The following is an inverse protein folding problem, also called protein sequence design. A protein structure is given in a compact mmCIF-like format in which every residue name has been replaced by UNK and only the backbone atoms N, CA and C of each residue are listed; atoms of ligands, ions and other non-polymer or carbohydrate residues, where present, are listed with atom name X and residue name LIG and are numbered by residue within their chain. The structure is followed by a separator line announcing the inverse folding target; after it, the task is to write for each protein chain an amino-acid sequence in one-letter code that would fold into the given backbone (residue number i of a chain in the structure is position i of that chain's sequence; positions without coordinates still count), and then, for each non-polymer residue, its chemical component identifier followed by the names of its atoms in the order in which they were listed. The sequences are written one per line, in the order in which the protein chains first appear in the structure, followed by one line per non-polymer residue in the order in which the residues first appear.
data_IF_397419866900
#
_entry.id   IF_397419866900
#
_cell.length_a   1.000
_cell.length_b   1.000
_cell.length_c   1.000
_cell.angle_alpha   90.00
_cell.angle_beta   90.00
_cell.angle_gamma   90.00
#
_symmetry.space_group_name_H-M   'P 1'
#
loop_
_entity.id
_entity.type
_entity.pdbx_description
1 polymer ?
#
# COMPACT_ATOMS: atom_id res chain seq x y z
N UNK A 1 8.43 31.24 41.12
CA UNK A 1 8.98 31.48 40.18
C UNK A 1 10.07 31.13 38.86
N UNK A 2 10.29 29.35 39.29
CA UNK A 2 10.99 28.36 39.09
C UNK A 2 10.22 27.99 37.58
N UNK A 3 9.16 27.37 37.81
CA UNK A 3 7.92 26.55 37.10
C UNK A 3 7.91 27.71 35.34
N UNK A 4 8.18 28.59 35.44
CA UNK A 4 7.64 29.31 34.62
C UNK A 4 9.08 29.44 33.16
N UNK A 5 10.34 29.29 34.17
CA UNK A 5 11.53 29.48 32.94
C UNK A 5 11.68 27.99 32.65
N UNK A 6 11.06 27.20 33.39
CA UNK A 6 11.55 25.33 32.68
C UNK A 6 10.64 25.22 31.17
N UNK A 7 9.69 25.56 31.01
CA UNK A 7 8.04 25.23 30.31
C UNK A 7 8.97 25.93 28.84
N UNK A 8 9.85 26.92 29.19
CA UNK A 8 9.91 28.07 27.98
C UNK A 8 11.09 28.00 27.08
N UNK A 9 12.20 26.78 28.41
CA UNK A 9 12.95 26.34 27.30
C UNK A 9 12.93 24.49 27.15
N UNK A 10 11.87 24.22 27.48
CA UNK A 10 11.36 22.72 26.93
C UNK A 10 10.66 23.33 25.13
N UNK A 11 10.22 24.29 25.12
CA UNK A 11 9.58 24.77 23.94
C UNK A 11 10.22 25.60 23.13
N UNK A 12 11.29 26.28 23.59
CA UNK A 12 12.11 26.53 22.48
C UNK A 12 13.50 25.55 22.22
N UNK A 13 13.97 24.55 22.65
CA UNK A 13 14.29 23.40 22.44
C UNK A 13 13.44 22.09 21.47
N UNK A 14 12.16 22.35 21.45
CA UNK A 14 11.60 21.64 20.65
C UNK A 14 11.11 22.40 19.14
N UNK A 15 11.19 23.23 19.60
CA UNK A 15 11.13 24.78 18.42
C UNK A 15 12.32 24.28 17.52
N UNK A 16 13.62 24.39 18.07
CA UNK A 16 14.36 23.94 17.42
C UNK A 16 15.29 23.11 17.14
N UNK A 17 14.40 21.71 17.37
CA UNK A 17 14.74 20.91 16.41
C UNK A 17 13.70 20.57 15.76
N UNK A 18 12.69 20.85 15.73
CA UNK A 18 11.35 20.93 14.92
C UNK A 18 12.43 21.90 13.41
N UNK A 19 12.96 22.70 13.35
CA UNK A 19 13.51 23.96 12.56
C UNK A 19 14.82 23.38 12.46
N UNK A 20 15.48 22.65 13.03
CA UNK A 20 16.94 21.95 12.47
C UNK A 20 16.39 20.64 11.50
N UNK A 21 15.26 19.84 11.95
CA UNK A 21 15.35 18.92 11.31
C UNK A 21 14.63 19.10 9.62
N UNK A 22 14.01 20.42 9.66
CA UNK A 22 13.28 21.05 8.18
C UNK A 22 14.35 21.24 7.31
N UNK A 23 15.45 21.93 7.99
CA UNK A 23 16.24 22.64 7.21
C UNK A 23 17.30 21.22 6.21
N UNK A 24 17.75 20.31 7.87
CA UNK A 24 18.26 19.26 7.32
C UNK A 24 17.34 18.26 5.77
N UNK A 25 16.21 18.35 5.38
CA UNK A 25 14.96 18.07 4.46
C UNK A 25 15.39 19.27 3.32
N UNK A 26 15.97 20.14 3.29
CA UNK A 26 15.87 20.96 1.93
C UNK A 26 17.27 20.36 0.80
N UNK A 27 17.88 18.92 1.53
CA UNK A 27 18.92 18.79 0.54
C UNK A 27 18.64 16.98 0.01
N UNK A 28 17.46 16.61 0.56
CA UNK A 28 17.04 15.57 0.28
C UNK A 28 16.23 15.64 -1.08
N UNK A 29 16.73 14.70 -1.82
CA UNK A 29 16.09 14.20 -3.43
C UNK A 29 14.73 14.13 -2.88
N UNK A 30 13.69 14.91 -3.93
CA UNK A 30 12.48 14.54 -4.00
C UNK A 30 12.28 12.69 -4.18
N UNK A 31 11.11 12.13 -3.09
CA UNK A 31 11.21 10.86 -3.49
C UNK A 31 12.36 9.79 -3.49
N UNK A 32 13.39 10.49 -2.42
CA UNK A 32 14.87 9.22 -2.36
C UNK A 32 14.69 8.02 -1.25
N UNK A 33 13.44 8.59 -0.79
CA UNK A 33 13.09 7.33 0.54
C UNK A 33 11.70 7.19 0.24
N UNK A 34 11.27 6.18 0.18
CA UNK A 34 9.48 5.93 -0.13
C UNK A 34 9.07 5.21 1.02
N UNK A 35 7.82 5.27 1.99
CA UNK A 35 7.68 4.47 2.55
C UNK A 35 6.24 3.83 2.05
N UNK A 36 5.58 2.86 2.36
CA UNK A 36 4.56 1.95 1.82
C UNK A 36 3.94 1.53 2.92
N UNK A 37 2.71 1.79 3.07
CA UNK A 37 2.03 1.96 3.99
C UNK A 37 0.49 1.11 3.69
N UNK A 38 -0.37 0.10 3.82
CA UNK A 38 -1.36 -0.12 3.16
C UNK A 38 -2.19 -1.50 4.13
N UNK A 39 -3.13 -2.22 3.03
CA UNK A 39 -3.79 -2.87 3.52
C UNK A 39 -3.18 -4.54 2.15
N UNK A 40 -4.26 -5.01 2.13
CA UNK A 40 -4.10 -6.51 1.37
C UNK A 40 -3.87 -6.38 -0.38
N UNK A 41 -4.14 -5.08 -0.65
CA UNK A 41 -4.05 -4.56 -1.96
C UNK A 41 -2.67 -3.88 -1.97
N UNK A 42 -2.00 -3.47 -1.19
CA UNK A 42 -0.77 -2.79 -1.19
C UNK A 42 0.16 -4.01 -0.54
N UNK A 43 -0.42 -5.24 -0.12
CA UNK A 43 0.62 -5.75 0.27
C UNK A 43 0.31 -7.32 -0.81
N UNK A 44 -0.17 -7.11 -2.04
CA UNK A 44 -0.21 -7.61 -3.17
C UNK A 44 -0.86 -9.33 -2.91
N UNK A 45 -1.78 -9.14 -2.54
CA UNK A 45 -2.93 -10.11 -2.27
C UNK A 45 -3.45 -10.64 -4.02
N UNK A 46 -2.52 -12.21 -3.90
CA UNK A 46 -3.12 -12.42 -5.06
C UNK A 46 -2.34 -12.20 -6.32
N UNK A 47 -1.28 -11.40 -6.41
CA UNK A 47 -0.57 -10.68 -7.29
C UNK A 47 0.51 -11.76 -7.40
N UNK A 48 0.74 -12.39 -8.36
CA UNK A 48 1.92 -13.44 -8.66
C UNK A 48 2.40 -12.96 -10.43
N UNK A 49 4.25 -12.56 -9.82
CA UNK A 49 4.79 -12.96 -11.36
C UNK A 49 5.20 -14.51 -11.70
N UNK A 50 5.48 -15.33 -12.98
CA UNK A 50 6.17 -16.40 -12.66
C UNK A 50 6.48 -16.68 -13.82
N UNK A 51 7.56 -17.06 -14.01
CA UNK A 51 8.56 -17.80 -15.31
C UNK A 51 8.72 -19.07 -15.17
N UNK A 52 9.05 -19.76 -16.09
CA UNK A 52 9.75 -20.76 -16.44
C UNK A 52 11.42 -20.75 -16.32
N UNK A 53 12.15 -21.24 -15.80
CA UNK A 53 13.92 -21.77 -15.60
C UNK A 53 14.22 -22.35 -17.12
N UNK A 54 15.37 -22.46 -17.47
CA UNK A 54 15.60 -23.08 -18.61
C UNK A 54 15.94 -24.49 -18.14
N UNK A 55 15.83 -25.31 -17.21
CA UNK A 55 15.52 -26.55 -16.97
C UNK A 55 14.10 -26.74 -16.87
N UNK A 56 13.15 -26.05 -17.62
CA UNK A 56 12.17 -26.21 -16.96
C UNK A 56 10.96 -26.06 -16.11
N UNK A 57 12.13 -25.83 -14.76
CA UNK A 57 10.97 -25.78 -13.79
C UNK A 57 10.27 -23.88 -13.25
N UNK A 58 9.00 -24.04 -13.13
CA UNK A 58 8.26 -23.02 -13.12
C UNK A 58 8.60 -22.50 -11.61
N UNK A 59 8.89 -21.31 -11.55
CA UNK A 59 9.09 -19.94 -10.37
C UNK A 59 8.09 -19.38 -9.94
N UNK A 60 7.44 -18.80 -9.34
CA UNK A 60 6.83 -17.86 -9.09
C UNK A 60 7.10 -16.67 -7.98
N UNK A 61 6.37 -16.02 -7.85
CA UNK A 61 6.75 -14.92 -6.46
C UNK A 61 5.33 -14.02 -6.44
N UNK A 62 5.41 -13.61 -5.02
CA UNK A 62 4.42 -12.45 -5.24
C UNK A 62 5.18 -11.19 -5.11
N UNK A 63 3.81 -10.26 -5.61
CA UNK A 63 4.62 -8.66 -5.93
C UNK A 63 3.38 -7.83 -5.25
N UNK A 64 4.21 -7.49 -4.14
CA UNK A 64 3.53 -6.24 -3.23
C UNK A 64 4.09 -4.62 -3.95
N UNK A 65 3.15 -3.70 -3.50
CA UNK A 65 3.10 -2.23 -4.18
C UNK A 65 4.58 -1.58 -3.88
N UNK A 66 5.11 -2.07 -2.65
CA UNK A 66 6.59 -1.31 -2.42
C UNK A 66 7.34 -2.21 -3.58
N UNK A 67 7.81 -2.98 -3.84
CA UNK A 67 8.53 -4.10 -4.74
C UNK A 67 8.18 -3.42 -6.22
N UNK A 68 6.85 -3.12 -6.46
CA UNK A 68 7.10 -2.85 -7.47
C UNK A 68 7.40 -1.20 -8.32
N UNK A 69 6.73 -0.70 -7.13
CA UNK A 69 7.76 0.77 -6.94
C UNK A 69 8.97 1.02 -6.98
N UNK A 70 9.74 0.11 -6.00
CA UNK A 70 10.81 -0.25 -6.15
C UNK A 70 11.23 -0.93 -8.12
N UNK A 71 10.78 -1.65 -8.39
CA UNK A 71 10.86 -2.02 -9.82
C UNK A 71 11.19 -0.95 -10.66
N UNK A 72 9.52 0.08 -10.51
CA UNK A 72 9.29 1.10 -11.44
C UNK A 72 10.47 2.08 -11.36
N UNK A 73 10.80 2.12 -10.41
CA UNK A 73 11.84 3.40 -10.07
C UNK A 73 12.88 3.43 -11.03
N UNK A 74 13.33 4.38 -11.45
CA UNK A 74 14.46 4.42 -12.70
C UNK A 74 15.82 4.74 -11.91
N UNK A 75 15.77 5.52 -10.65
CA UNK A 75 16.81 6.04 -9.72
C UNK A 75 17.33 4.66 -8.81
N UNK A 76 17.80 3.53 -9.09
CA UNK A 76 18.31 2.91 -8.41
C UNK A 76 18.85 2.91 -6.82
N UNK A 77 18.90 3.51 -6.46
CA UNK A 77 19.57 4.68 -5.17
C UNK A 77 18.30 5.15 -4.61
N UNK A 78 17.29 4.70 -4.81
CA UNK A 78 15.93 5.09 -4.15
C UNK A 78 15.41 3.84 -3.30
N UNK A 79 15.34 4.22 -1.64
CA UNK A 79 15.09 3.29 -0.74
C UNK A 79 13.35 2.93 -0.40
N UNK A 80 12.89 1.89 -0.84
CA UNK A 80 11.51 1.78 -0.92
C UNK A 80 11.13 0.73 0.36
N UNK A 81 10.52 1.66 1.69
CA UNK A 81 10.70 0.52 2.62
C UNK A 81 9.15 -0.16 2.86
N UNK A 82 8.41 -1.15 2.99
CA UNK A 82 7.59 -1.61 3.06
C UNK A 82 7.16 -1.90 4.45
N UNK A 83 6.03 -1.62 5.08
CA UNK A 83 5.01 -1.66 6.26
C UNK A 83 3.25 -1.57 5.54
N UNK A 84 3.17 -2.58 4.80
CA UNK A 84 2.25 -3.30 4.61
C UNK A 84 1.64 -4.28 5.04
N UNK A 85 0.48 -4.60 5.39
CA UNK A 85 -0.17 -6.17 5.83
C UNK A 85 -1.27 -6.44 5.10
N UNK A 86 -1.66 -8.01 4.77
CA UNK A 86 -3.07 -8.40 4.61
C UNK A 86 -3.57 -8.41 5.65
N UNK A 87 -2.74 -8.70 7.09
CA UNK A 87 -3.66 -8.88 8.28
C UNK A 87 -4.07 -7.67 9.17
N UNK A 88 -4.39 -6.46 7.83
CA UNK A 88 -4.93 -5.21 8.49
C UNK A 88 -6.40 -5.29 9.29
N UNK A 89 -6.75 -6.39 8.18
CA UNK A 89 -8.35 -6.12 8.94
C UNK A 89 -8.31 -7.22 10.47
N UNK A 90 -7.20 -6.94 11.50
CA UNK A 90 -8.01 -8.21 12.45
C UNK A 90 -7.63 -6.92 13.75
N UNK A 91 -7.01 -5.73 13.29
CA UNK A 91 -7.35 -5.03 14.13
C UNK A 91 -6.66 -3.60 13.94
N UNK A 92 -7.51 -2.95 13.29
CA UNK A 92 -7.25 -2.12 12.31
C UNK A 92 -6.63 -0.58 12.78
N UNK A 93 -6.82 -0.03 14.19
CA UNK A 93 -6.71 0.71 14.93
C UNK A 93 -5.30 -0.15 15.44
N UNK A 94 -4.85 -0.65 16.01
CA UNK A 94 -3.45 -0.67 16.27
C UNK A 94 -2.69 -0.73 15.33
N UNK A 95 -2.88 -1.27 13.82
CA UNK A 95 -2.03 -1.62 12.87
C UNK A 95 -2.00 -0.22 12.05
N UNK A 96 -3.09 0.98 11.81
CA UNK A 96 -3.05 2.00 11.27
C UNK A 96 -1.90 2.71 12.66
N UNK A 97 -1.67 2.56 13.79
CA UNK A 97 -1.21 3.29 14.50
C UNK A 97 0.47 2.65 14.41
N UNK A 98 0.65 1.23 14.25
CA UNK A 98 1.89 1.16 14.05
C UNK A 98 2.46 0.99 12.70
N UNK A 99 1.82 1.07 11.72
CA UNK A 99 2.52 1.24 10.25
C UNK A 99 3.04 2.53 9.88
N UNK A 100 1.83 3.73 10.81
CA UNK A 100 2.32 4.98 10.35
C UNK A 100 3.49 5.30 11.46
N UNK A 101 3.93 5.32 12.59
CA UNK A 101 4.91 5.29 13.67
C UNK A 101 5.94 4.60 12.71
N UNK A 102 6.15 3.21 12.23
CA UNK A 102 7.59 2.97 11.60
C UNK A 102 7.29 3.68 10.47
N UNK A 103 6.59 4.04 9.56
CA UNK A 103 6.80 4.81 8.15
C UNK A 103 7.91 5.95 8.82
N UNK A 104 7.20 6.81 9.80
CA UNK A 104 7.86 8.32 9.96
C UNK A 104 9.55 7.91 10.14
N UNK A 105 9.51 6.61 11.06
CA UNK A 105 10.88 6.58 11.23
C UNK A 105 11.30 6.86 12.61
N UNK A 106 12.62 6.35 13.45
CA UNK A 106 12.70 6.44 14.89
C UNK A 106 13.96 7.80 14.82
N UNK A 107 14.26 8.52 13.46
CA UNK A 107 15.14 9.87 13.42
C UNK A 107 14.81 10.40 12.15
N UNK A 108 15.72 11.17 11.85
CA UNK A 108 15.75 12.49 10.62
C UNK A 108 15.86 11.30 9.10
N UNK A 109 17.42 10.53 9.46
CA UNK A 109 18.21 9.76 8.53
C UNK A 109 16.89 8.56 7.99
N UNK A 110 16.01 8.48 8.44
CA UNK A 110 15.18 7.09 8.65
C UNK A 110 13.72 7.75 7.66
N UNK A 111 13.71 8.76 8.46
CA UNK A 111 12.36 9.68 7.87
C UNK A 111 12.36 9.42 6.27
N UNK A 112 10.84 9.29 6.08
CA UNK A 112 10.75 8.98 4.13
C UNK A 112 10.39 10.34 3.46
N UNK A 113 10.53 10.40 2.20
CA UNK A 113 10.48 11.33 1.69
C UNK A 113 8.92 11.65 0.76
N UNK A 114 8.40 10.32 1.08
CA UNK A 114 7.02 10.15 0.72
C UNK A 114 6.86 9.55 1.18
N UNK A 115 5.14 8.82 1.29
CA UNK A 115 4.65 8.15 1.64
C UNK A 115 3.19 7.66 1.26
N UNK A 116 3.29 6.47 0.52
CA UNK A 116 2.09 5.91 -0.22
C UNK A 116 1.41 4.88 0.55
N UNK A 117 -0.19 5.49 0.70
CA UNK A 117 -1.15 5.19 1.93
C UNK A 117 -2.38 4.53 1.13
N UNK A 118 -2.44 3.91 -0.19
CA UNK A 118 -3.38 3.74 -0.86
C UNK A 118 -4.36 3.24 -0.53
N UNK A 119 -4.57 2.17 0.21
CA UNK A 119 -4.89 1.06 0.46
C UNK A 119 -5.19 1.21 2.17
N UNK A 120 -4.58 2.34 2.85
CA UNK A 120 -4.21 2.17 4.13
C UNK A 120 -5.39 2.37 5.26
N UNK A 121 -6.24 3.14 4.73
CA UNK A 121 -7.93 3.20 5.30
C UNK A 121 -8.85 1.97 5.24
N UNK A 122 -9.14 1.54 4.56
CA UNK A 122 -9.69 0.57 3.96
C UNK A 122 -10.53 -0.33 5.15
N UNK A 123 -9.93 -1.21 5.98
CA UNK A 123 -10.26 -1.46 7.04
C UNK A 123 -10.92 -0.89 8.23
N UNK A 124 -10.31 1.08 8.18
CA UNK A 124 -10.61 1.70 8.98
C UNK A 124 -12.23 1.76 8.24
N UNK A 125 -12.47 1.70 7.38
CA UNK A 125 -13.75 1.65 6.88
C UNK A 125 -14.84 0.37 6.66
N UNK A 126 -14.48 -0.40 6.09
CA UNK A 126 -15.04 -1.79 6.09
C UNK A 126 -14.72 -2.87 7.41
N UNK A 127 -13.87 -2.44 8.43
CA UNK A 127 -13.45 -3.02 9.50
C UNK A 127 -15.26 -3.75 10.45
N UNK A 128 -14.81 -4.88 11.02
CA UNK A 128 -15.97 -5.23 11.99
C UNK A 128 -15.95 -5.57 13.62
N UNK A 129 -15.10 -4.53 13.67
CA UNK A 129 -14.34 -3.95 14.80
C UNK A 129 -14.04 -2.68 14.84
N UNK A 130 -14.94 -1.73 16.27
CA UNK A 130 -14.83 -0.60 16.74
C UNK A 130 -13.32 -0.14 17.28
N UNK A 131 -13.10 0.99 17.91
CA UNK A 131 -11.52 1.42 18.36
C UNK A 131 -10.82 0.63 19.37
N UNK A 132 -12.05 -0.13 20.54
CA UNK A 132 -11.92 -0.98 21.35
C UNK A 132 -11.90 -2.49 20.91
N UNK A 133 -11.92 -2.76 19.91
CA UNK A 133 -11.87 -4.22 19.15
C UNK A 133 -13.07 -4.99 19.82
N UNK A 134 -14.05 -4.59 19.92
CA UNK A 134 -15.48 -4.91 20.41
C UNK A 134 -16.12 -4.67 18.44
N UNK A 135 -17.08 -5.74 18.54
CA UNK A 135 -18.02 -5.94 17.42
C UNK A 135 -18.49 -3.71 17.12
N UNK A 136 -18.10 -4.09 15.99
CA UNK A 136 -18.92 -2.90 15.60
C UNK A 136 -20.56 -2.32 14.99
N UNK A 137 -20.61 -1.68 15.62
CA UNK A 137 -22.40 -1.21 15.83
C UNK A 137 -23.00 -0.24 15.17
N UNK A 138 -22.59 0.84 14.34
CA UNK A 138 -22.84 1.99 14.06
C UNK A 138 -21.67 2.31 12.70
N UNK A 139 -22.38 3.08 11.86
CA UNK A 139 -21.50 4.44 10.79
C UNK A 139 -20.86 5.53 11.58
N UNK A 140 -21.24 5.71 12.95
CA UNK A 140 -20.65 6.68 13.75
C UNK A 140 -19.22 5.54 14.11
N UNK A 141 -19.33 4.70 14.93
CA UNK A 141 -18.00 4.27 15.32
C UNK A 141 -17.18 3.99 13.97
N UNK A 142 -17.58 3.65 12.48
CA UNK A 142 -16.53 3.85 11.19
C UNK A 142 -16.27 5.23 11.26
N UNK A 143 -16.77 6.21 11.62
CA UNK A 143 -16.15 7.91 11.71
C UNK A 143 -15.50 7.65 12.44
N UNK A 144 -15.50 7.28 13.92
CA UNK A 144 -14.59 7.13 14.39
C UNK A 144 -13.04 6.70 14.60
N UNK A 145 -12.96 5.31 14.02
CA UNK A 145 -11.80 4.46 13.33
C UNK A 145 -11.21 5.01 12.25
N UNK A 146 -11.87 5.89 11.27
CA UNK A 146 -10.91 6.84 10.65
C UNK A 146 -10.74 7.84 10.89
N UNK A 147 -11.44 8.96 11.89
CA UNK A 147 -10.86 9.64 12.25
C UNK A 147 -9.30 9.50 13.06
N UNK A 148 -9.41 8.39 13.99
CA UNK A 148 -8.50 7.59 14.80
C UNK A 148 -7.60 7.69 13.90
N UNK A 149 -7.16 6.80 12.19
CA UNK A 149 -6.70 6.79 11.60
C UNK A 149 -6.00 8.14 11.20
N UNK A 150 -6.34 8.55 10.57
CA UNK A 150 -6.64 10.15 10.50
C UNK A 150 -5.73 10.60 11.28
N UNK A 151 -5.67 10.99 12.37
CA UNK A 151 -4.84 11.70 13.44
C UNK A 151 -3.52 10.83 13.44
N UNK A 152 -3.01 9.32 13.16
CA UNK A 152 -1.90 8.99 12.99
C UNK A 152 -1.16 9.36 12.13
N UNK A 153 -1.53 10.18 11.29
CA UNK A 153 -0.78 10.71 9.98
C UNK A 153 -0.46 12.00 10.65
N UNK A 154 -0.73 12.44 11.24
CA UNK A 154 -0.49 14.14 11.92
C UNK A 154 1.13 14.32 12.08
N UNK A 155 1.76 13.08 12.56
CA UNK A 155 3.33 13.75 12.61
C UNK A 155 3.91 13.92 11.09
N UNK A 156 3.40 12.90 10.37
CA UNK A 156 3.96 13.45 8.73
C UNK A 156 3.60 14.58 8.39
N UNK A 157 2.50 14.85 8.72
CA UNK A 157 1.92 15.99 7.89
C UNK A 157 2.74 17.61 8.54
N UNK A 158 2.83 17.39 9.61
CA UNK A 158 3.05 18.28 10.65
C UNK A 158 5.53 18.35 9.98
N UNK A 159 5.68 17.14 9.36
CA UNK A 159 7.20 17.21 9.29
C UNK A 159 7.22 17.49 7.26
N UNK A 160 6.41 17.84 7.11
CA UNK A 160 6.08 17.89 5.45
C UNK A 160 5.86 17.13 4.31
N UNK A 161 5.99 15.65 5.12
CA UNK A 161 5.86 14.32 3.91
C UNK A 161 5.01 14.41 3.08
N UNK A 162 4.99 14.54 1.57
CA UNK A 162 4.32 14.31 0.86
C UNK A 162 3.57 12.21 1.13
N UNK A 163 2.36 12.85 0.93
CA UNK A 163 1.82 11.84 1.87
C UNK A 163 0.43 11.07 0.31
N UNK A 164 0.64 10.27 -0.09
CA UNK A 164 -0.59 10.07 -1.08
C UNK A 164 -1.88 8.70 0.00
N UNK A 165 -2.83 9.17 -0.27
CA UNK A 165 -3.93 8.56 0.76
C UNK A 165 -5.08 8.18 -0.59
N UNK A 166 -5.35 6.77 0.13
CA UNK A 166 -6.95 6.64 -1.35
C UNK A 166 -7.87 6.83 -0.42
N UNK A 167 -9.17 7.31 -0.89
CA UNK A 167 -10.18 7.04 -0.49
C UNK A 167 -11.00 5.84 -0.34
N UNK A 168 -12.05 5.67 -0.16
CA UNK A 168 -12.95 4.51 -0.25
C UNK A 168 -13.71 3.96 -1.05
N UNK A 169 -13.49 2.40 -1.89
CA UNK A 169 -13.91 2.40 -2.82
C UNK A 169 -15.24 1.08 -2.47
N UNK A 170 -16.11 1.81 -3.44
CA UNK A 170 -17.62 0.81 -3.18
C UNK A 170 -17.18 -0.86 -3.57
N UNK A 171 -17.37 -1.47 -2.34
CA UNK A 171 -17.00 -3.05 -2.37
C UNK A 171 -18.29 -3.70 -2.39
N UNK A 172 -19.57 -3.40 -2.55
CA UNK A 172 -21.04 -4.08 -2.59
C UNK A 172 -21.28 -5.29 -3.65
N UNK A 173 -20.23 -5.19 -4.35
CA UNK A 173 -20.29 -6.25 -5.91
C UNK A 173 -19.12 -7.35 -5.45
N UNK A 174 -18.22 -6.58 -4.39
CA UNK A 174 -17.20 -8.13 -3.57
C UNK A 174 -17.96 -9.01 -2.80
N UNK A 175 -19.18 -8.35 -2.39
CA UNK A 175 -19.86 -9.14 -1.31
C UNK A 175 -20.17 -10.97 -1.98
N UNK A 176 -19.59 -11.72 -0.85
CA UNK A 176 -19.93 -13.21 -1.23
C UNK A 176 -18.63 -13.58 -2.36
N UNK A 177 -17.65 -13.02 -2.77
CA UNK A 177 -16.79 -13.54 -3.50
C UNK A 177 -15.63 -13.81 -2.26
N UNK A 178 -15.79 -14.23 -0.82
CA UNK A 178 -15.25 -14.95 -0.41
C UNK A 178 -14.41 -14.20 0.61
N UNK A 179 -13.73 -12.63 0.54
CA UNK A 179 -13.41 -11.88 1.42
C UNK A 179 -13.96 -11.20 2.23
N UNK A 180 -15.23 -10.48 1.63
CA UNK A 180 -16.14 -9.44 2.14
C UNK A 180 -17.28 -9.96 2.42
N UNK A 181 -17.69 -9.76 3.62
CA UNK A 181 -19.20 -9.74 4.52
C UNK A 181 -19.72 -8.73 3.94
N UNK A 182 -20.82 -8.86 4.12
CA UNK A 182 -22.37 -7.93 4.21
C UNK A 182 -21.79 -6.89 5.30
N UNK A 183 -21.78 -7.56 6.63
CA UNK A 183 -21.54 -6.80 7.80
C UNK A 183 -20.17 -5.67 7.71
N UNK A 184 -19.25 -6.26 6.84
CA UNK A 184 -17.80 -5.53 6.72
C UNK A 184 -18.41 -3.81 5.83
N UNK A 185 -18.93 -4.43 4.84
CA UNK A 185 -19.73 -3.10 4.02
C UNK A 185 -20.23 -1.83 4.59
N UNK A 186 -20.26 -1.14 4.80
CA UNK A 186 -20.79 0.08 5.33
C UNK A 186 -21.59 0.55 4.40
N UNK A 187 -23.34 1.02 4.82
CA UNK A 187 -24.34 1.62 4.00
C UNK A 187 -23.17 2.82 2.77
N UNK A 188 -24.31 2.97 1.57
CA UNK A 188 -24.23 3.68 0.95
C UNK A 188 -23.57 5.54 1.16
N UNK A 189 -24.23 5.77 2.06
CA UNK A 189 -24.65 7.18 2.56
C UNK A 189 -23.45 7.12 3.68
N UNK A 190 -23.19 6.17 4.73
CA UNK A 190 -21.80 5.58 4.91
C UNK A 190 -20.79 6.44 4.37
N UNK A 191 -20.65 5.33 3.80
CA UNK A 191 -19.37 5.74 2.53
C UNK A 191 -19.52 7.06 2.12
N UNK A 192 -20.07 7.69 1.26
CA UNK A 192 -19.96 8.35 1.01
C UNK A 192 -19.38 9.73 2.21
N UNK A 193 -20.04 9.45 3.06
CA UNK A 193 -19.74 10.31 4.20
C UNK A 193 -18.48 10.28 4.54
N UNK A 194 -17.82 8.62 4.81
CA UNK A 194 -16.34 8.36 5.32
C UNK A 194 -15.15 9.71 3.79
N UNK A 195 -15.34 8.92 2.60
CA UNK A 195 -14.76 9.55 1.76
C UNK A 195 -15.03 11.04 1.45
N UNK A 196 -15.94 11.79 2.04
CA UNK A 196 -15.79 13.19 2.18
C UNK A 196 -14.91 13.56 3.16
N UNK A 197 -15.37 13.00 4.58
CA UNK A 197 -14.04 13.29 5.54
C UNK A 197 -12.93 13.41 4.90
N UNK A 198 -12.28 11.93 4.44
CA UNK A 198 -10.79 12.03 3.67
C UNK A 198 -10.60 13.14 2.81
N UNK A 199 -11.24 13.62 2.00
CA UNK A 199 -11.02 15.00 1.46
C UNK A 199 -10.99 15.56 1.99
N UNK A 200 -12.44 16.63 3.29
CA UNK A 200 -12.24 17.11 4.17
C UNK A 200 -10.55 17.19 4.88
N UNK A 201 -10.66 16.16 5.58
CA UNK A 201 -9.29 16.35 6.10
C UNK A 201 -8.17 16.61 5.19
N UNK A 202 -7.79 16.12 3.96
CA UNK A 202 -6.58 16.00 3.30
C UNK A 202 -6.97 17.64 2.13
N UNK A 203 -7.66 18.26 2.29
CA UNK A 203 -8.17 19.82 2.44
C UNK A 203 -7.48 21.02 2.99
N UNK A 204 -7.17 20.25 4.48
CA UNK A 204 -6.56 21.09 5.34
C UNK A 204 -5.19 20.87 5.14
N UNK A 205 -4.15 19.81 4.50
CA UNK A 205 -3.48 19.93 4.86
C UNK A 205 -2.65 19.96 3.35
N UNK A 206 -1.44 20.32 3.69
CA UNK A 206 -0.76 21.47 2.36
C UNK A 206 0.34 20.06 1.45
N UNK A 207 0.65 18.76 1.99
CA UNK A 207 1.43 17.81 1.75
C UNK A 207 0.81 16.51 1.71
N UNK A 208 -0.59 16.41 1.52
CA UNK A 208 -1.79 15.57 1.71
C UNK A 208 -1.82 15.26 0.06
N UNK A 209 -2.28 14.32 -0.20
CA UNK A 209 -3.09 13.77 -1.82
C UNK A 209 -4.27 13.18 -1.98
N UNK A 210 -5.11 13.01 -2.48
CA UNK A 210 -5.68 11.58 -2.52
C UNK A 210 -6.74 10.95 -4.15
N UNK A 211 -6.02 10.15 -3.64
CA UNK A 211 -6.04 8.64 -5.13
C UNK A 211 -7.83 8.53 -4.95
N UNK A 212 -8.58 8.60 -5.86
CA UNK A 212 -10.14 8.21 -5.87
C UNK A 212 -10.31 6.69 -5.92
N UNK A 213 -9.89 5.88 -5.17
CA UNK A 213 -9.82 4.83 -5.49
C UNK A 213 -11.38 4.15 -5.75
N UNK A 214 -12.59 5.05 -5.07
CA UNK A 214 -13.54 4.43 -5.03
C UNK A 214 -14.11 4.70 -6.87
N UNK A 215 -13.16 6.24 -7.25
CA UNK A 215 -13.69 6.14 -9.04
C UNK A 215 -13.20 5.38 -9.66
N UNK A 216 -11.87 4.48 -8.97
CA UNK A 216 -11.13 3.72 -9.98
C UNK A 216 -11.93 2.27 -9.77
N UNK A 217 -12.61 2.01 -9.00
CA UNK A 217 -13.04 0.49 -8.98
C UNK A 217 -14.34 1.18 -9.82
N UNK A 218 -15.50 2.29 -9.52
CA UNK A 218 -15.94 2.22 -10.23
C UNK A 218 -16.01 1.93 -11.90
N UNK A 219 -15.02 2.83 -12.20
CA UNK A 219 -14.67 2.63 -13.80
C UNK A 219 -14.24 0.93 -14.27
N UNK A 220 -13.56 0.62 -13.15
CA UNK A 220 -13.14 -0.83 -13.72
C UNK A 220 -14.44 -2.06 -13.44
N UNK A 221 -15.09 -1.74 -12.63
CA UNK A 221 -16.58 -2.24 -12.60
C UNK A 221 -17.12 -1.83 -14.05
N UNK A 222 -17.49 -0.83 -14.09
CA UNK A 222 -18.41 -0.31 -15.50
C UNK A 222 -16.96 -0.88 -16.86
N UNK A 223 -16.37 -1.51 -16.74
CA UNK A 223 -15.62 -1.62 -17.78
C UNK A 223 -15.12 -0.32 -18.82
N UNK A 224 -15.16 0.65 -17.80
CA UNK A 224 -14.36 1.83 -18.26
C UNK A 224 -12.84 2.07 -18.04
N UNK A 225 -12.86 3.25 -19.89
CA UNK A 225 -10.98 3.46 -19.27
C UNK A 225 -10.61 4.37 -18.79
N UNK A 226 -9.82 3.83 -17.67
CA UNK A 226 -9.13 4.77 -16.88
C UNK A 226 -8.16 5.59 -17.36
N UNK A 227 -7.53 7.23 -17.15
CA UNK A 227 -6.47 7.48 -17.29
C UNK A 227 -6.08 7.99 -16.26
N UNK A 228 -4.65 7.34 -16.50
CA UNK A 228 -3.64 7.75 -15.44
C UNK A 228 -2.44 7.94 -15.94
N UNK A 229 -1.58 8.92 -15.35
CA UNK A 229 -0.18 8.75 -16.10
C UNK A 229 0.37 9.06 -17.11
N UNK A 230 -0.95 10.16 -17.78
CA UNK A 230 -1.02 10.05 -19.39
C UNK A 230 -1.21 9.14 -20.31
N UNK A 231 -1.13 8.11 -19.84
CA UNK A 231 -1.81 6.82 -20.60
C UNK A 231 -3.30 6.49 -20.10
N UNK A 232 -4.02 5.84 -21.20
CA UNK A 232 -5.61 5.03 -21.06
C UNK A 232 -5.05 3.37 -20.64
N UNK A 233 -5.75 2.99 -19.46
CA UNK A 233 -6.06 1.63 -18.93
C UNK A 233 -7.12 1.27 -19.46
N UNK A 234 -6.99 0.18 -20.31
CA UNK A 234 -8.27 -0.69 -20.90
C UNK A 234 -8.11 -1.80 -20.95
N UNK A 235 -9.04 -2.10 -19.81
CA UNK A 235 -8.97 -3.69 -19.60
C UNK A 235 -9.58 -4.86 -21.27
N UNK A 236 -9.61 -4.36 -22.15
CA UNK A 236 -10.09 -4.62 -23.11
C UNK A 236 -8.52 -5.06 -24.08
N UNK A 237 -7.45 -3.98 -23.37
CA UNK A 237 -6.10 -4.64 -24.48
C UNK A 237 -5.17 -5.04 -23.13
N UNK A 238 -5.16 -4.47 -21.87
CA UNK A 238 -5.11 -5.13 -21.19
C UNK A 238 -4.47 -6.19 -20.40
N UNK A 239 -5.92 -6.84 -20.97
CA UNK A 239 -6.74 -7.91 -19.96
C UNK A 239 -6.95 -7.49 -18.51
N UNK A 240 -7.46 -8.64 -17.29
CA UNK A 240 -7.96 -8.09 -16.35
C UNK A 240 -7.68 -7.26 -15.48
N UNK A 241 -8.12 -5.95 -15.08
CA UNK A 241 -7.33 -4.93 -14.04
C UNK A 241 -7.48 -5.45 -12.55
N UNK A 242 -8.97 -6.25 -12.31
CA UNK A 242 -9.31 -6.90 -11.00
C UNK A 242 -9.30 -8.34 -11.31
N UNK A 243 -9.18 -8.86 -10.20
CA UNK A 243 -9.30 -10.57 -9.93
C UNK A 243 -10.41 -10.77 -9.89
N UNK A 244 -10.88 -12.18 -9.45
CA UNK A 244 -12.24 -12.41 -9.73
C UNK A 244 -13.16 -12.37 -8.57
N UNK A 245 -11.89 -12.04 -7.74
CA UNK A 245 -12.71 -11.78 -6.09
C UNK A 245 -13.33 -9.96 -6.21
N UNK A 246 -13.45 -9.34 -7.03
CA UNK A 246 -13.92 -7.67 -7.28
C UNK A 246 -13.26 -6.77 -6.33
N UNK A 247 -11.94 -7.41 -5.69
CA UNK A 247 -11.88 -6.61 -4.50
C UNK A 247 -10.33 -6.11 -5.29
N UNK A 248 -9.08 -7.12 -5.42
CA UNK A 248 -7.90 -6.74 -5.66
C UNK A 248 -7.47 -6.87 -7.14
N UNK A 249 -6.41 -5.86 -7.58
CA UNK A 249 -6.22 -5.89 -8.88
C UNK A 249 -5.18 -7.02 -8.70
N UNK A 250 -5.27 -7.48 -10.03
CA UNK A 250 -4.02 -7.80 -10.65
C UNK A 250 -3.10 -7.38 -10.77
N UNK A 251 -1.59 -8.09 -11.49
CA UNK A 251 -0.34 -7.41 -11.31
C UNK A 251 -1.09 -6.58 -12.90
N UNK A 252 -1.49 -5.77 -13.31
CA UNK A 252 -1.74 -4.36 -14.48
C UNK A 252 -3.01 -3.39 -13.81
N UNK A 253 -3.49 -4.53 -12.58
CA UNK A 253 -4.35 -3.52 -12.04
C UNK A 253 -3.46 -2.43 -10.86
N UNK A 254 -2.63 -3.79 -10.35
CA UNK A 254 -1.81 -2.69 -9.06
C UNK A 254 -0.33 -1.46 -10.12
N UNK A 255 -0.38 -1.92 -11.15
CA UNK A 255 0.08 -0.81 -12.45
C UNK A 255 -0.75 0.45 -12.19
N UNK A 256 -2.17 0.15 -12.82
CA UNK A 256 -2.65 0.90 -12.76
C UNK A 256 -3.11 1.86 -11.97
N UNK A 257 -3.19 1.25 -10.80
CA UNK A 257 -3.40 2.14 -9.27
C UNK A 257 -1.87 2.74 -8.67
N UNK A 258 -0.63 2.28 -9.51
CA UNK A 258 0.65 3.04 -9.12
C UNK A 258 0.48 4.30 -9.75
N UNK A 259 0.02 4.16 -11.14
CA UNK A 259 -0.28 5.23 -12.17
C UNK A 259 -1.02 6.24 -11.94
N UNK A 260 -2.44 5.93 -11.00
CA UNK A 260 -3.06 7.08 -10.32
C UNK A 260 -2.56 7.52 -9.19
N UNK A 261 -1.84 6.95 -8.48
CA UNK A 261 -0.84 7.05 -7.36
C UNK A 261 0.38 8.08 -7.42
N UNK A 262 0.73 7.93 -8.70
CA UNK A 262 1.98 9.10 -9.35
C UNK A 262 1.22 10.33 -9.82
N UNK A 263 0.44 10.28 -10.36
CA UNK A 263 -1.06 11.50 -10.60
C UNK A 263 -1.07 12.50 -9.98
N UNK A 264 -1.97 11.70 -8.63
CA UNK A 264 -2.09 12.49 -7.32
C UNK A 264 -0.67 13.04 -6.94
N UNK A 265 0.38 12.62 -6.76
CA UNK A 265 1.60 12.62 -6.05
C UNK A 265 1.86 13.99 -7.21
N UNK A 266 1.87 13.74 -7.92
CA UNK A 266 2.72 14.58 -9.04
C UNK A 266 2.20 16.40 -8.29
N UNK A 267 0.87 16.20 -7.84
CA UNK A 267 0.63 17.53 -7.43
C UNK A 267 0.83 18.27 -6.44
N UNK A 268 1.70 17.50 -5.80
CA UNK A 268 2.70 17.79 -4.62
C UNK A 268 4.57 17.72 -4.57
N UNK A 269 4.39 17.06 -5.84
CA UNK A 269 6.45 16.99 -6.49
C UNK A 269 6.37 17.77 -7.52
N UNK A 270 5.40 18.93 -8.20
CA UNK A 270 5.80 19.73 -9.27
C UNK A 270 6.11 18.75 -10.46
N UNK A 271 5.39 17.80 -11.08
CA UNK A 271 5.59 17.11 -11.74
C UNK A 271 6.51 15.89 -12.32
N UNK A 272 7.31 16.01 -10.48
CA UNK A 272 8.35 15.43 -10.49
C UNK A 272 8.13 13.35 -10.37
N UNK A 273 7.32 13.05 -9.98
CA UNK A 273 6.79 11.74 -9.75
C UNK A 273 6.95 10.38 -11.15
N UNK A 274 6.11 10.95 -12.04
CA UNK A 274 5.71 10.12 -13.66
C UNK A 274 7.55 10.39 -13.98
N UNK A 275 7.90 11.08 -13.92
CA UNK A 275 9.06 11.32 -14.62
C UNK A 275 10.16 10.24 -13.88
N UNK A 276 10.04 10.07 -12.65
CA UNK A 276 10.93 8.91 -12.06
C UNK A 276 10.62 7.75 -12.21
N UNK A 277 9.45 6.95 -12.87
CA UNK A 277 8.89 6.05 -12.70
C UNK A 277 8.77 5.37 -14.04
N UNK A 278 9.27 4.39 -14.59
CA UNK A 278 8.39 2.99 -15.11
C UNK A 278 7.12 2.59 -15.45
N UNK A 279 5.78 2.63 -15.87
CA UNK A 279 4.81 2.46 -15.65
C UNK A 279 4.23 1.53 -16.69
N UNK A 280 4.96 1.11 -17.93
CA UNK A 280 4.38 -0.22 -18.68
C UNK A 280 4.85 -1.70 -18.13
N UNK A 281 2.97 -1.57 -17.70
CA UNK A 281 3.11 -3.41 -17.09
C UNK A 281 4.13 -4.21 -17.43
N UNK A 282 4.15 -4.38 -19.08
CA UNK A 282 4.83 -5.54 -19.67
C UNK A 282 6.69 -4.99 -20.00
N UNK A 283 7.15 -3.80 -19.52
CA UNK A 283 8.50 -3.74 -19.22
C UNK A 283 8.83 -3.77 -17.86
N UNK A 284 7.96 -3.70 -16.72
CA UNK A 284 7.74 -4.03 -15.53
C UNK A 284 7.78 -5.48 -15.24
N UNK A 285 6.87 -6.21 -15.59
CA UNK A 285 7.02 -8.06 -15.38
C UNK A 285 8.11 -8.16 -15.68
N UNK A 286 8.63 -7.71 -17.32
CA UNK A 286 9.99 -8.35 -17.75
C UNK A 286 10.97 -8.31 -16.59
N UNK A 287 11.42 -6.80 -15.98
CA UNK A 287 12.24 -6.67 -14.61
C UNK A 287 11.85 -7.57 -13.94
N UNK A 288 10.29 -7.81 -13.25
CA UNK A 288 10.69 -9.07 -11.89
C UNK A 288 10.93 -10.31 -12.81
N UNK A 289 10.61 -10.65 -13.72
CA UNK A 289 11.27 -11.84 -14.38
C UNK A 289 12.75 -12.00 -14.14
N UNK A 290 13.18 -11.01 -14.51
CA UNK A 290 14.62 -10.99 -14.78
C UNK A 290 15.09 -10.95 -13.33
N UNK A 291 14.62 -10.36 -12.31
CA UNK A 291 15.00 -10.40 -11.21
C UNK A 291 14.97 -11.81 -10.64
N UNK A 292 13.57 -12.48 -10.55
CA UNK A 292 13.07 -13.84 -10.48
C UNK A 292 14.35 -14.56 -10.88
N UNK A 293 14.45 -14.92 -11.90
CA UNK A 293 15.42 -15.56 -12.86
C UNK A 293 16.85 -15.75 -11.93
N UNK A 294 17.38 -14.74 -11.66
CA UNK A 294 18.75 -14.17 -11.47
C UNK A 294 18.91 -14.82 -9.94
N UNK A 295 17.40 -14.42 -9.19
CA UNK A 295 17.57 -14.86 -7.59
C UNK A 295 17.59 -16.41 -7.57
N UNK A 296 16.90 -17.33 -8.32
CA UNK A 296 17.12 -18.80 -8.70
C UNK A 296 18.16 -19.27 -8.74
N UNK A 297 19.26 -18.56 -10.27
CA UNK A 297 20.51 -18.97 -9.93
C UNK A 297 21.75 -18.48 -8.92
N UNK A 298 21.53 -17.79 -8.23
CA UNK A 298 22.11 -17.15 -6.97
C UNK A 298 21.86 -18.00 -5.63
N UNK A 299 20.54 -19.00 -5.39
CA UNK A 299 20.45 -19.24 -4.65
C UNK A 299 21.27 -20.95 -3.83
N UNK A 300 22.15 -20.63 -3.15
CA UNK A 300 23.19 -22.05 -3.47
C UNK A 300 22.20 -23.31 -3.15
N UNK A 301 22.48 -23.97 -3.63
CA UNK A 301 21.94 -25.16 -3.68
C UNK A 301 22.07 -26.18 -2.77
N UNK A 302 20.77 -26.30 -1.62
CA UNK A 302 21.12 -27.33 -0.44
C UNK A 302 21.40 -28.74 -0.70
N UNK A 303 22.39 -28.93 -0.45
CA UNK A 303 23.13 -30.41 -0.94
C UNK A 303 22.17 -31.25 0.04
N UNK A 304 21.68 -30.86 0.95
CA UNK A 304 20.59 -31.53 1.82
C UNK A 304 19.22 -31.94 1.04
N UNK A 305 18.39 -31.02 0.06
CA UNK A 305 17.65 -31.59 -0.70
C UNK A 305 17.87 -33.14 -1.33
N UNK A 306 17.74 -34.36 -0.71
CA UNK A 306 18.00 -35.29 -1.00
C UNK A 306 16.37 -35.20 -2.31
N UNK A 307 16.95 -36.44 -3.50
CA UNK A 307 15.62 -35.73 -4.33
C UNK A 307 14.81 -36.36 -3.92
N UNK A 308 13.22 -36.79 -3.75
CA UNK A 308 12.27 -36.99 -3.65
C UNK A 308 11.88 -39.15 -3.77
N UNK A 309 12.88 -39.41 -3.39
CA UNK A 309 13.23 -41.39 -3.57
C UNK A 309 11.47 -41.20 -3.28
N UNK A 310 11.29 -42.36 -4.23
CA UNK A 310 10.62 -43.58 -4.08
C UNK A 310 9.75 -44.15 -3.00
N UNK A 311 9.28 -43.39 -2.37
CA UNK A 311 8.11 -44.22 -1.45
C UNK A 311 8.44 -45.86 -1.31
N UNK A 312 8.93 -46.40 0.07
CA UNK A 312 8.81 -48.05 -0.13
C UNK A 312 7.48 -48.36 -0.46
N UNK A 313 7.49 -49.14 -1.62
CA UNK A 313 6.52 -49.80 -1.49
C UNK A 313 6.19 -50.53 -0.53
N UNK A 314 5.11 -50.82 -0.17
CA UNK A 314 4.17 -51.31 1.25
C UNK A 314 4.67 -53.22 0.82
N UNK A 315 5.07 -53.56 2.05
CA UNK A 315 5.37 -55.41 1.62
C UNK A 315 3.65 -56.03 1.29
N UNK A 316 3.45 -57.09 0.60
CA UNK A 316 2.09 -57.64 -0.05
C UNK A 316 1.35 -58.00 1.75
N UNK A 317 0.07 -57.43 1.43
CA UNK A 317 -0.69 -57.92 3.00
C UNK A 317 -0.52 -59.76 3.39
N UNK A 318 -0.40 -60.20 3.82
CA UNK A 318 -0.36 -61.57 4.21
C UNK A 318 -2.41 -61.96 4.32
N UNK A 319 -2.78 -62.72 3.36
CA UNK A 319 -3.93 -62.95 3.99
C UNK A 319 -4.16 -64.67 4.82
N UNK A 320 -4.57 -64.31 5.90
CA UNK A 320 -5.09 -65.47 6.58
C UNK A 320 -5.37 -67.02 6.30
#
# INVERSE_FOLDING_TARGET
MNYLRTTIFSSLVLALCVVLCAAARDEAKPLSRIAVIGASMSDGFGVRVSTTLPDGKKISEGVNLSELVKVACKDPTVVVSNYTTSMYFMNPSRTAKSSAARALGANAQEMPTCVLAVDWLFWNGYGVSNVRGEKLSSDTERMELLDNALACLEPMCAANIPIVLGDFPDMHSAIGGGMILAPMVPSIECLAALNARVVQWALTKKNVCVVSLSKLTQDLLQKKPIHAAGREWDAKTLGPLLQKDRLHPTFVGTVTVLAATLDALDTKTDNAAQKCFEIDPAVLRERFVTQLKASATNSPVNPNQLPAGTAPTAPPAQVP
#
